data_IF_426274301268
#
_entry.id   IF_426274301268
#
_cell.length_a   1.000
_cell.length_b   1.000
_cell.length_c   1.000
_cell.angle_alpha   90.00
_cell.angle_beta   90.00
_cell.angle_gamma   90.00
#
_symmetry.space_group_name_H-M   'P 1'
#
loop_
_entity.id
_entity.type
_entity.pdbx_description
1 polymer ?
#
# COMPACT_ATOMS: atom_id res chain seq x y z
N UNK A 1 66.50 -11.97 30.62
CA UNK A 1 66.16 -10.63 29.97
C UNK A 1 64.57 -10.57 29.48
N UNK A 2 64.66 -11.85 28.83
CA UNK A 2 63.33 -12.34 28.01
C UNK A 2 61.86 -11.79 28.75
N UNK A 3 62.03 -12.24 30.34
CA UNK A 3 60.40 -12.22 30.34
C UNK A 3 59.66 -10.42 30.85
N UNK A 4 61.04 -9.58 30.79
CA UNK A 4 60.58 -8.39 30.99
C UNK A 4 60.23 -7.48 29.80
N UNK A 5 61.16 -8.01 28.40
CA UNK A 5 60.15 -7.41 27.40
C UNK A 5 59.02 -8.22 26.85
N UNK A 6 58.84 -9.31 27.16
CA UNK A 6 57.26 -9.60 27.17
C UNK A 6 56.38 -8.63 28.29
N UNK A 7 56.73 -8.53 29.58
CA UNK A 7 55.65 -7.70 30.06
C UNK A 7 55.43 -6.08 29.41
N UNK A 8 56.37 -5.64 29.24
CA UNK A 8 56.31 -4.56 27.99
C UNK A 8 55.45 -4.59 26.83
N UNK A 9 55.36 -5.87 26.41
CA UNK A 9 54.78 -6.44 25.32
C UNK A 9 53.28 -6.07 25.35
N UNK A 10 53.14 -7.23 26.89
CA UNK A 10 51.85 -7.12 27.44
C UNK A 10 51.04 -6.07 27.52
N UNK A 11 52.22 -5.21 28.50
CA UNK A 11 51.50 -3.96 28.73
C UNK A 11 51.10 -3.27 27.28
N UNK A 12 51.56 -3.30 26.38
CA UNK A 12 51.49 -2.57 25.07
C UNK A 12 49.99 -2.89 24.45
N UNK A 13 50.20 -4.12 24.48
CA UNK A 13 48.65 -4.89 23.68
C UNK A 13 47.47 -4.61 24.42
N UNK A 14 47.65 -5.18 26.16
CA UNK A 14 46.96 -4.37 26.61
C UNK A 14 45.43 -3.01 26.40
N UNK A 15 46.35 -2.14 26.33
CA UNK A 15 46.89 -0.57 26.47
C UNK A 15 45.92 -0.48 24.94
N UNK A 16 46.36 -0.91 24.03
CA UNK A 16 45.45 -0.92 23.08
C UNK A 16 44.42 -1.81 22.91
N UNK A 17 44.35 -2.95 23.07
CA UNK A 17 42.74 -3.84 23.27
C UNK A 17 41.67 -2.94 24.27
N UNK A 18 42.51 -1.77 25.34
CA UNK A 18 41.71 -1.22 26.25
C UNK A 18 41.24 0.14 25.41
N UNK A 19 42.35 0.91 24.89
CA UNK A 19 41.99 2.17 24.01
C UNK A 19 41.18 1.82 22.72
N UNK A 20 40.71 0.46 22.22
CA UNK A 20 39.96 0.47 20.80
C UNK A 20 38.36 0.35 21.51
N UNK A 21 38.69 -0.64 22.83
CA UNK A 21 37.10 -0.66 23.59
C UNK A 21 36.74 0.14 23.62
N UNK A 22 37.38 1.09 24.22
CA UNK A 22 37.19 2.70 25.23
C UNK A 22 36.15 2.80 23.51
N UNK A 23 37.08 3.88 22.92
CA UNK A 23 36.56 4.21 21.63
C UNK A 23 35.36 3.66 21.18
N UNK A 24 35.17 2.02 21.08
CA UNK A 24 33.91 1.43 20.81
C UNK A 24 32.65 1.83 21.52
N UNK A 25 33.18 1.69 22.72
CA UNK A 25 31.66 1.75 23.58
C UNK A 25 31.59 3.41 23.59
N UNK A 26 31.97 4.39 23.32
CA UNK A 26 31.67 5.54 23.80
C UNK A 26 31.33 6.30 22.39
N UNK A 27 32.00 5.54 21.23
CA UNK A 27 31.24 6.24 20.02
C UNK A 27 29.76 6.13 19.50
N UNK A 28 29.06 6.89 19.20
CA UNK A 28 27.76 7.12 19.00
C UNK A 28 27.62 7.20 17.51
N UNK A 29 26.34 6.38 17.39
CA UNK A 29 26.10 5.86 15.45
C UNK A 29 25.88 7.14 15.24
N UNK A 30 26.07 7.59 14.09
CA UNK A 30 25.12 8.45 13.21
C UNK A 30 23.59 8.20 12.83
N UNK A 31 23.08 9.32 12.98
CA UNK A 31 21.75 8.97 12.62
C UNK A 31 21.71 9.29 10.83
N UNK A 32 21.03 8.82 10.50
CA UNK A 32 20.38 9.20 9.02
C UNK A 32 19.90 10.30 9.12
N UNK A 33 20.30 11.45 9.02
CA UNK A 33 19.86 12.72 8.71
C UNK A 33 20.16 13.61 7.62
N UNK A 34 19.24 14.24 6.75
CA UNK A 34 19.49 15.39 6.26
C UNK A 34 19.42 16.82 6.59
N UNK A 35 20.41 17.49 5.72
CA UNK A 35 20.19 18.99 6.54
C UNK A 35 18.69 19.63 5.46
N UNK A 36 17.90 20.15 6.41
CA UNK A 36 16.75 20.84 5.61
C UNK A 36 15.91 19.61 5.22
N UNK A 37 15.17 19.06 5.64
CA UNK A 37 13.95 18.16 4.94
C UNK A 37 13.16 18.65 4.49
N UNK A 38 12.73 18.65 3.46
CA UNK A 38 11.13 19.02 2.76
C UNK A 38 9.85 18.87 3.81
N UNK A 39 10.16 17.75 4.03
CA UNK A 39 8.80 18.09 5.44
C UNK A 39 9.35 16.63 6.53
N UNK A 40 9.05 17.28 7.56
CA UNK A 40 9.10 16.60 9.03
C UNK A 40 7.74 16.43 9.54
N UNK A 41 7.40 15.57 9.42
CA UNK A 41 6.10 14.54 10.53
C UNK A 41 5.78 13.95 11.18
N UNK A 42 5.16 14.50 12.09
CA UNK A 42 4.74 13.28 13.09
C UNK A 42 3.49 12.48 12.58
N UNK A 43 2.78 12.22 13.68
CA UNK A 43 1.71 11.06 13.03
C UNK A 43 0.57 12.01 13.61
N UNK A 44 -0.39 11.68 12.67
CA UNK A 44 -1.69 13.08 12.48
C UNK A 44 -1.33 14.57 11.78
N UNK A 45 -0.39 14.18 11.28
CA UNK A 45 0.30 16.06 10.57
C UNK A 45 0.24 15.61 9.39
N UNK A 46 -0.57 16.80 9.41
CA UNK A 46 -0.91 17.41 7.50
C UNK A 46 0.13 17.84 6.88
N UNK A 47 0.51 17.99 5.97
CA UNK A 47 0.67 18.75 4.64
C UNK A 47 0.38 18.98 3.22
N UNK A 48 0.33 19.89 2.47
CA UNK A 48 0.17 20.08 1.31
C UNK A 48 1.01 20.28 0.33
N UNK A 49 1.12 19.38 -0.83
CA UNK A 49 2.30 19.50 -2.26
C UNK A 49 0.69 20.24 -3.03
N UNK A 50 1.68 21.56 -3.96
CA UNK A 50 0.51 21.56 -4.55
C UNK A 50 -0.87 21.99 -4.34
N UNK A 51 -1.75 21.56 -5.07
CA UNK A 51 -3.18 21.82 -4.16
C UNK A 51 -3.49 20.32 -3.35
N UNK A 52 -2.86 19.05 -3.64
CA UNK A 52 -3.20 17.89 -3.00
C UNK A 52 -2.87 17.92 -1.49
N UNK A 53 -3.45 17.40 -0.56
CA UNK A 53 -3.71 17.21 1.18
C UNK A 53 -2.98 16.03 1.25
N UNK A 54 -2.17 15.84 1.89
CA UNK A 54 -1.45 14.47 2.69
C UNK A 54 -1.59 14.71 4.01
N UNK A 55 -1.84 13.58 4.89
CA UNK A 55 -1.71 12.85 5.94
C UNK A 55 -0.77 11.97 6.40
N UNK A 56 0.01 12.71 7.52
CA UNK A 56 1.00 11.32 8.28
C UNK A 56 0.12 10.95 9.22
N UNK A 57 -0.70 9.55 9.14
CA UNK A 57 -1.84 8.61 9.55
C UNK A 57 -1.04 8.04 10.52
N UNK A 58 -0.06 7.56 10.63
CA UNK A 58 0.70 6.90 11.44
C UNK A 58 2.31 7.06 11.41
N UNK A 59 2.89 6.96 12.26
CA UNK A 59 4.81 7.40 12.35
C UNK A 59 5.05 6.39 13.56
N UNK A 60 5.27 5.20 13.78
CA UNK A 60 5.42 3.85 14.73
C UNK A 60 6.86 3.13 14.53
N UNK A 61 7.07 2.17 15.70
CA UNK A 61 8.14 1.71 15.49
C UNK A 61 7.02 0.13 15.09
N UNK A 62 7.45 -1.21 14.10
CA UNK A 62 6.81 -1.76 13.62
C UNK A 62 8.04 -3.08 14.01
N UNK A 63 7.23 -4.37 14.52
CA UNK A 63 8.33 -5.41 15.19
C UNK A 63 7.79 -6.58 14.10
N UNK A 64 8.06 -7.19 13.20
CA UNK A 64 7.83 -8.67 12.42
C UNK A 64 8.78 -9.65 12.61
N UNK A 65 7.81 -10.17 13.31
CA UNK A 65 7.96 -12.23 13.47
C UNK A 65 8.52 -12.76 12.28
N UNK A 66 9.70 -13.02 12.50
CA UNK A 66 10.41 -13.89 11.13
C UNK A 66 10.44 -15.32 11.77
N UNK A 67 10.65 -15.85 10.87
CA UNK A 67 11.13 -17.40 11.26
C UNK A 67 12.00 -17.76 11.89
N UNK A 68 11.42 -18.92 13.11
CA UNK A 68 12.44 -19.31 13.63
C UNK A 68 12.65 -18.30 15.31
N UNK A 69 11.99 -17.49 15.02
CA UNK A 69 11.78 -16.71 17.15
C UNK A 69 12.89 -15.54 16.81
N UNK A 70 12.90 -14.70 15.49
CA UNK A 70 13.90 -14.07 15.36
C UNK A 70 12.68 -12.63 15.02
N UNK A 71 13.30 -11.38 15.41
CA UNK A 71 12.37 -10.55 15.50
C UNK A 71 13.30 -9.24 14.77
N UNK A 72 12.34 -8.48 13.47
CA UNK A 72 12.83 -7.10 13.20
C UNK A 72 12.32 -6.12 13.49
N UNK A 73 12.77 -5.14 14.21
CA UNK A 73 12.14 -3.95 14.44
C UNK A 73 12.86 -2.40 13.72
N UNK A 74 11.74 -2.18 12.88
CA UNK A 74 11.48 -0.84 12.17
C UNK A 74 10.84 0.09 12.36
N UNK A 75 10.72 1.50 11.95
CA UNK A 75 10.17 2.57 11.66
C UNK A 75 9.64 2.31 10.52
N UNK A 76 8.16 2.88 10.58
CA UNK A 76 7.44 2.62 9.61
C UNK A 76 6.28 4.03 9.58
N UNK A 77 5.96 4.73 8.83
CA UNK A 77 4.86 5.78 8.24
C UNK A 77 4.14 5.54 7.16
N UNK A 78 2.67 5.42 7.74
CA UNK A 78 1.55 5.66 6.61
C UNK A 78 1.27 7.11 6.17
N UNK A 79 1.24 7.19 4.76
CA UNK A 79 1.03 8.43 4.46
C UNK A 79 -0.09 8.37 3.49
N UNK A 80 -1.40 8.86 3.77
CA UNK A 80 -2.74 8.98 3.21
C UNK A 80 -3.16 10.46 2.38
N UNK A 81 -4.10 10.05 1.72
CA UNK A 81 -4.29 11.73 0.39
C UNK A 81 -5.71 10.79 0.27
N UNK A 82 -6.58 11.76 -0.52
CA UNK A 82 -7.77 11.75 -0.82
C UNK A 82 -7.59 12.26 -2.14
N UNK A 83 -7.98 11.84 -3.31
CA UNK A 83 -7.88 12.55 -4.82
C UNK A 83 -9.48 12.68 -4.91
N UNK A 84 -9.88 14.22 -5.39
CA UNK A 84 -11.18 14.28 -5.13
C UNK A 84 -11.44 14.20 -6.85
N UNK A 85 -12.39 14.47 -7.01
CA UNK A 85 -12.98 14.05 -8.37
C UNK A 85 -12.67 13.44 -9.78
N UNK A 86 -12.17 11.94 -8.96
CA UNK A 86 -11.50 11.48 -10.21
C UNK A 86 -12.25 10.64 -11.30
N UNK A 87 -12.50 10.84 -12.56
CA UNK A 87 -13.02 10.08 -13.35
C UNK A 87 -13.37 9.06 -13.55
N UNK A 88 -14.56 8.05 -13.28
CA UNK A 88 -14.73 6.93 -13.93
C UNK A 88 -15.38 6.35 -14.90
N UNK A 89 -15.10 5.93 -15.84
CA UNK A 89 -15.59 5.24 -16.59
C UNK A 89 -16.02 3.84 -16.70
N UNK A 90 -17.64 3.11 -17.37
CA UNK A 90 -17.90 1.91 -18.03
C UNK A 90 -18.91 1.92 -19.20
N UNK A 91 -18.87 1.06 -19.40
CA UNK A 91 -19.13 0.37 -20.52
C UNK A 91 -20.66 -0.53 -20.48
N UNK A 92 -21.50 0.16 -20.77
CA UNK A 92 -22.58 -1.14 -21.05
C UNK A 92 -22.97 -1.96 -22.71
N UNK A 93 -22.84 -3.08 -22.64
CA UNK A 93 -23.49 -3.01 -23.84
C UNK A 93 -24.69 -4.04 -23.72
N UNK A 94 -25.44 -4.47 -24.98
CA UNK A 94 -26.78 -5.24 -25.51
C UNK A 94 -27.15 -6.41 -24.58
N UNK A 95 -27.37 -6.87 -23.18
CA UNK A 95 -27.90 -7.92 -22.60
C UNK A 95 -27.00 -8.12 -21.17
N UNK A 96 -26.43 -6.74 -20.99
CA UNK A 96 -25.44 -6.36 -19.77
C UNK A 96 -26.49 -6.12 -18.61
N UNK A 97 -26.13 -7.03 -17.35
CA UNK A 97 -27.15 -6.25 -16.38
C UNK A 97 -26.80 -5.01 -15.47
N UNK A 98 -27.38 -4.19 -15.21
CA UNK A 98 -27.15 -2.77 -14.56
C UNK A 98 -27.81 -2.83 -13.05
N UNK A 99 -26.99 -1.67 -12.53
CA UNK A 99 -27.83 -1.01 -11.33
C UNK A 99 -28.29 0.16 -11.57
N UNK A 100 -29.18 0.72 -11.81
CA UNK A 100 -30.15 2.15 -11.98
C UNK A 100 -31.02 2.37 -10.80
N UNK A 101 -31.26 3.34 -10.03
CA UNK A 101 -31.95 3.57 -8.72
C UNK A 101 -32.15 2.08 -8.22
N UNK A 102 -31.19 1.63 -7.36
CA UNK A 102 -31.22 0.74 -6.48
C UNK A 102 -31.66 -0.29 -7.09
N UNK A 103 -32.05 -0.30 -8.65
CA UNK A 103 -32.92 -1.74 -9.15
C UNK A 103 -31.93 -2.26 -10.29
N UNK A 104 -31.64 -2.99 -10.71
CA UNK A 104 -31.64 -4.29 -11.73
C UNK A 104 -32.17 -4.02 -12.99
N UNK A 105 -31.37 -3.85 -13.70
CA UNK A 105 -32.01 -3.69 -15.15
C UNK A 105 -31.13 -4.25 -16.20
N UNK A 106 -31.90 -4.59 -17.37
CA UNK A 106 -31.24 -4.96 -18.63
C UNK A 106 -30.89 -4.46 -19.70
N UNK A 107 -29.79 -4.22 -20.38
CA UNK A 107 -29.71 -3.14 -21.43
C UNK A 107 -30.40 -4.16 -22.95
N UNK A 108 -31.44 -3.98 -23.38
CA UNK A 108 -32.20 -4.59 -24.69
C UNK A 108 -32.02 -4.44 -25.57
N UNK A 109 -31.65 -2.75 -25.68
CA UNK A 109 -31.37 -2.01 -27.22
C UNK A 109 -30.69 -0.79 -27.35
N UNK A 110 -29.62 -0.31 -27.77
CA UNK A 110 -29.09 0.40 -28.13
C UNK A 110 -29.31 1.42 -29.62
N UNK A 111 -29.09 2.87 -29.45
CA UNK A 111 -29.02 3.33 -30.59
C UNK A 111 -28.13 4.65 -30.96
N UNK A 112 -28.09 5.27 -31.48
CA UNK A 112 -26.89 6.09 -31.99
C UNK A 112 -27.10 7.19 -30.70
N UNK A 113 -28.13 7.37 -30.16
CA UNK A 113 -28.73 8.39 -29.15
C UNK A 113 -29.20 7.73 -28.11
N UNK A 114 -29.41 6.68 -27.65
CA UNK A 114 -30.12 6.54 -27.05
C UNK A 114 -29.93 5.23 -26.34
N UNK A 115 -30.32 4.14 -25.36
CA UNK A 115 -30.32 3.38 -24.25
C UNK A 115 -31.60 3.19 -23.84
N UNK A 116 -32.13 1.46 -24.38
CA UNK A 116 -33.78 1.42 -23.26
C UNK A 116 -33.22 0.54 -22.81
N UNK A 117 -33.63 -0.02 -21.17
CA UNK A 117 -33.61 -0.69 -20.43
C UNK A 117 -34.59 -1.18 -19.75
N UNK A 118 -34.65 -2.68 -19.25
CA UNK A 118 -35.73 -3.52 -19.11
C UNK A 118 -35.51 -4.04 -17.96
N UNK A 119 -36.41 -3.67 -17.15
CA UNK A 119 -36.49 -4.51 -15.62
C UNK A 119 -36.21 -5.81 -15.28
N UNK A 120 -35.00 -5.96 -14.61
CA UNK A 120 -34.96 -7.36 -14.42
C UNK A 120 -35.80 -8.27 -13.10
N UNK A 121 -36.37 -8.79 -13.53
CA UNK A 121 -37.43 -9.61 -12.71
C UNK A 121 -36.89 -10.92 -12.64
N UNK A 122 -37.11 -11.22 -11.16
CA UNK A 122 -37.17 -12.75 -10.74
C UNK A 122 -38.28 -13.42 -11.25
N UNK A 123 -38.37 -14.04 -12.03
CA UNK A 123 -39.28 -15.12 -12.18
C UNK A 123 -39.97 -15.73 -11.79
N UNK A 124 -38.68 -16.30 -11.29
CA UNK A 124 -39.06 -17.70 -10.04
C UNK A 124 -39.93 -16.73 -8.93
N UNK A 125 -39.23 -15.95 -8.24
CA UNK A 125 -39.80 -15.22 -6.99
C UNK A 125 -40.49 -14.97 -7.22
N UNK A 126 -41.50 -14.31 -8.03
CA UNK A 126 -42.96 -14.01 -8.52
C UNK A 126 -43.82 -15.16 -8.84
N UNK A 127 -43.15 -15.98 -9.89
CA UNK A 127 -44.33 -17.11 -10.19
C UNK A 127 -44.72 -18.00 -8.40
N UNK A 128 -43.45 -18.11 -7.97
CA UNK A 128 -43.42 -18.64 -6.69
C UNK A 128 -44.32 -17.93 -5.20
N UNK A 129 -44.58 -16.95 -5.62
CA UNK A 129 -45.75 -15.72 -4.70
C UNK A 129 -47.29 -15.62 -5.26
N UNK A 130 -47.54 -16.29 -6.44
CA UNK A 130 -48.51 -16.45 -7.10
C UNK A 130 -48.99 -17.93 -6.90
N UNK A 131 -50.26 -17.92 -5.91
CA UNK A 131 -50.75 -19.56 -5.95
C UNK A 131 -51.80 -19.69 -7.51
N UNK A 132 -51.95 -18.74 -7.97
CA UNK A 132 -52.39 -18.76 -8.87
C UNK A 132 -51.73 -19.25 -10.29
N UNK A 133 -50.60 -19.00 -10.73
CA UNK A 133 -49.89 -19.42 -11.41
C UNK A 133 -49.04 -21.03 -11.03
N UNK A 134 -48.67 -21.06 -12.48
CA UNK A 134 -47.58 -22.69 -12.05
C UNK A 134 -46.04 -21.94 -11.91
N UNK A 135 -45.93 -22.66 -11.00
CA UNK A 135 -44.46 -22.44 -10.87
C UNK A 135 -43.10 -22.16 -12.25
N UNK A 136 -43.29 -22.28 -13.26
CA UNK A 136 -42.94 -22.49 -14.78
C UNK A 136 -43.48 -21.72 -15.48
N UNK A 137 -42.58 -21.38 -16.33
CA UNK A 137 -42.51 -21.02 -17.77
C UNK A 137 -43.35 -21.81 -18.96
N UNK A 138 -43.87 -22.00 -19.81
CA UNK A 138 -43.90 -23.27 -20.74
C UNK A 138 -43.89 -22.40 -22.29
N UNK A 139 -43.13 -23.14 -23.38
CA UNK A 139 -42.89 -22.40 -24.66
C UNK A 139 -43.87 -22.87 -25.67
N UNK A 140 -44.84 -22.05 -26.66
CA UNK A 140 -45.67 -22.74 -27.39
C UNK A 140 -45.18 -21.36 -28.64
N UNK A 141 -45.79 -21.90 -29.68
CA UNK A 141 -46.16 -21.16 -31.26
C UNK A 141 -45.81 -19.91 -30.90
N UNK A 142 -46.74 -19.13 -30.25
CA UNK A 142 -46.78 -17.76 -30.18
C UNK A 142 -45.65 -16.91 -28.93
N UNK A 143 -44.75 -18.15 -29.01
CA UNK A 143 -44.06 -17.17 -27.84
C UNK A 143 -43.88 -18.12 -26.07
N UNK A 144 -42.94 -17.82 -25.02
CA UNK A 144 -43.34 -18.28 -24.01
C UNK A 144 -44.94 -17.91 -23.06
N UNK A 145 -45.06 -18.42 -22.10
CA UNK A 145 -46.39 -18.13 -21.64
C UNK A 145 -46.63 -18.61 -20.05
N UNK A 146 -46.84 -18.27 -19.20
CA UNK A 146 -47.63 -18.95 -17.88
C UNK A 146 -48.86 -19.41 -17.75
N UNK A 147 -49.12 -20.71 -16.97
CA UNK A 147 -50.65 -21.01 -16.91
C UNK A 147 -51.08 -20.30 -15.73
N UNK A 148 -52.49 -19.27 -15.80
CA UNK A 148 -52.56 -18.73 -14.34
C UNK A 148 -53.85 -19.20 -14.67
N UNK A 149 -53.96 -19.72 -13.21
CA UNK A 149 -55.80 -21.00 -13.58
C UNK A 149 -56.26 -21.75 -14.62
N UNK A 150 -54.98 -22.42 -15.30
CA UNK A 150 -55.09 -22.79 -16.58
C UNK A 150 -55.49 -22.05 -17.73
N UNK A 151 -55.45 -20.84 -17.42
CA UNK A 151 -55.13 -19.60 -19.00
C UNK A 151 -53.99 -19.42 -19.62
N UNK A 152 -53.54 -19.49 -20.77
CA UNK A 152 -52.26 -19.08 -21.06
C UNK A 152 -52.23 -17.58 -21.41
N UNK A 153 -51.54 -17.02 -20.33
CA UNK A 153 -50.84 -15.56 -20.15
C UNK A 153 -49.58 -15.47 -20.75
N UNK A 154 -49.54 -14.55 -22.21
CA UNK A 154 -47.83 -14.30 -22.47
C UNK A 154 -46.99 -14.08 -21.03
N UNK A 155 -45.69 -14.21 -21.29
CA UNK A 155 -44.44 -14.25 -20.43
C UNK A 155 -44.16 -12.52 -19.92
N UNK A 156 -44.64 -11.87 -21.34
CA UNK A 156 -44.40 -9.98 -21.50
C UNK A 156 -45.95 -9.35 -20.69
N UNK A 157 -47.09 -10.16 -20.56
CA UNK A 157 -48.37 -9.49 -19.99
C UNK A 157 -47.98 -10.16 -18.46
N UNK A 158 -47.52 -11.34 -18.13
CA UNK A 158 -47.69 -11.65 -16.83
C UNK A 158 -46.57 -11.17 -15.56
N UNK A 159 -45.90 -10.84 -16.43
CA UNK A 159 -44.43 -9.84 -15.44
C UNK A 159 -44.42 -8.35 -15.67
N UNK A 160 -45.04 -7.86 -16.88
CA UNK A 160 -45.29 -6.81 -17.48
C UNK A 160 -43.42 -5.86 -17.08
N UNK A 161 -42.46 -6.10 -17.36
CA UNK A 161 -41.44 -5.25 -17.03
C UNK A 161 -41.22 -4.21 -17.15
N UNK A 162 -40.84 -2.77 -16.45
CA UNK A 162 -41.03 -1.76 -16.72
C UNK A 162 -40.05 -1.42 -18.14
N UNK A 163 -39.49 -1.01 -18.70
CA UNK A 163 -38.52 -0.16 -19.29
C UNK A 163 -38.96 1.27 -19.22
N UNK A 164 -37.20 1.62 -19.40
CA UNK A 164 -36.77 3.40 -19.49
C UNK A 164 -35.92 3.57 -20.90
N UNK A 165 -36.18 4.44 -21.14
CA UNK A 165 -35.32 4.74 -22.04
C UNK A 165 -34.31 6.27 -21.56
N UNK A 166 -32.82 6.09 -21.59
CA UNK A 166 -32.27 6.76 -21.65
C UNK A 166 -31.17 7.57 -22.43
N UNK A 167 -31.05 8.79 -22.84
CA UNK A 167 -30.44 9.13 -23.73
C UNK A 167 -28.84 9.93 -23.58
N UNK A 168 -28.21 10.72 -24.73
CA UNK A 168 -26.88 10.88 -24.61
C UNK A 168 -26.71 12.50 -23.65
N UNK A 169 -25.93 12.44 -22.66
CA UNK A 169 -25.77 13.81 -22.05
C UNK A 169 -26.99 13.36 -20.73
N UNK A 170 -27.58 12.41 -20.53
CA UNK A 170 -28.49 12.40 -19.50
C UNK A 170 -27.59 12.00 -18.27
N UNK A 171 -28.22 12.11 -17.02
CA UNK A 171 -27.45 11.57 -15.62
C UNK A 171 -28.61 10.85 -15.09
N UNK A 172 -28.20 9.90 -14.62
CA UNK A 172 -28.78 8.62 -14.01
C UNK A 172 -28.06 8.51 -12.46
N UNK A 173 -29.24 8.13 -11.67
CA UNK A 173 -28.61 7.32 -10.40
C UNK A 173 -28.08 5.65 -10.66
N UNK A 174 -26.72 5.78 -10.92
CA UNK A 174 -25.65 4.16 -11.31
C UNK A 174 -25.09 4.12 -9.61
N UNK A 175 -25.35 2.72 -9.20
CA UNK A 175 -24.55 2.45 -8.36
C UNK A 175 -23.98 3.05 -7.14
N UNK A 176 -25.48 3.98 -6.80
CA UNK A 176 -25.34 4.89 -5.72
C UNK A 176 -24.20 6.20 -5.53
N UNK A 177 -24.02 6.63 -7.18
CA UNK A 177 -23.55 7.60 -7.73
C UNK A 177 -24.57 8.28 -9.10
N UNK A 178 -23.88 9.69 -9.34
CA UNK A 178 -24.60 10.43 -10.61
C UNK A 178 -23.52 10.14 -11.64
N UNK A 179 -24.22 8.91 -12.28
CA UNK A 179 -23.13 9.35 -13.66
C UNK A 179 -24.19 9.52 -15.23
N UNK A 180 -22.98 10.24 -15.89
CA UNK A 180 -23.62 10.51 -17.07
C UNK A 180 -23.32 9.91 -18.09
N UNK A 181 -24.51 9.81 -19.56
CA UNK A 181 -24.30 8.98 -20.25
C UNK A 181 -23.40 10.07 -21.49
N UNK A 182 -22.24 9.53 -21.45
CA UNK A 182 -21.11 10.59 -22.14
C UNK A 182 -21.31 10.16 -23.82
N UNK A 183 -21.72 8.75 -24.09
CA UNK A 183 -21.63 8.88 -25.28
C UNK A 183 -22.71 7.46 -25.49
N UNK A 184 -23.90 7.33 -26.52
CA UNK A 184 -24.41 6.38 -26.86
C UNK A 184 -23.99 5.78 -28.38
N UNK A 185 -23.90 4.78 -28.56
CA UNK A 185 -23.34 3.93 -30.22
C UNK A 185 -24.30 2.84 -30.33
N UNK A 186 -24.35 2.10 -31.45
CA UNK A 186 -25.03 1.26 -32.20
C UNK A 186 -24.19 0.08 -31.22
N UNK A 187 -24.69 -0.96 -30.31
CA UNK A 187 -24.02 -2.04 -29.31
C UNK A 187 -23.70 -1.38 -27.92
N UNK A 188 -23.09 -0.04 -27.69
CA UNK A 188 -23.16 0.11 -26.50
C UNK A 188 -22.78 1.16 -25.81
N UNK A 189 -22.97 1.99 -24.88
CA UNK A 189 -23.32 3.28 -23.63
C UNK A 189 -21.70 3.14 -23.15
N UNK A 190 -21.36 4.12 -23.23
CA UNK A 190 -20.20 4.49 -22.34
C UNK A 190 -20.55 5.75 -21.60
N UNK A 191 -20.50 5.31 -19.90
CA UNK A 191 -21.06 6.14 -19.18
C UNK A 191 -19.70 6.63 -17.84
N UNK A 192 -19.73 7.67 -17.47
CA UNK A 192 -19.13 8.16 -16.39
C UNK A 192 -19.80 8.73 -15.36
N UNK A 193 -19.08 8.99 -14.38
CA UNK A 193 -18.59 9.45 -13.10
C UNK A 193 -17.89 9.79 -12.36
N UNK A 194 -18.30 10.57 -11.24
CA UNK A 194 -16.53 11.55 -10.57
C UNK A 194 -17.03 11.16 -9.15
N UNK A 195 -16.00 9.98 -8.83
CA UNK A 195 -15.51 9.74 -6.96
C UNK A 195 -14.41 10.46 -6.29
N UNK A 196 -14.27 10.63 -5.21
CA UNK A 196 -13.17 10.89 -4.32
C UNK A 196 -12.37 9.19 -3.93
N UNK A 197 -10.77 9.20 -4.17
CA UNK A 197 -10.40 8.13 -4.71
C UNK A 197 -9.25 8.09 -3.26
N UNK A 198 -9.47 7.52 -2.32
CA UNK A 198 -8.58 7.32 -0.89
C UNK A 198 -7.60 6.46 -1.49
N UNK A 199 -6.36 7.31 -0.60
CA UNK A 199 -4.92 6.27 -1.40
C UNK A 199 -4.27 6.25 0.27
N UNK A 200 -3.45 5.21 0.61
CA UNK A 200 -2.55 5.36 1.55
C UNK A 200 -1.09 4.37 1.11
N UNK A 201 0.09 4.64 1.02
CA UNK A 201 1.24 4.10 1.07
C UNK A 201 2.01 4.25 2.79
N UNK A 202 2.78 2.84 2.68
CA UNK A 202 3.72 2.96 3.76
C UNK A 202 4.87 2.81 3.06
N UNK A 203 5.80 3.49 4.20
CA UNK A 203 6.81 3.97 3.87
C UNK A 203 8.12 3.25 5.18
N UNK A 204 9.00 2.85 4.66
CA UNK A 204 9.91 2.67 5.75
C UNK A 204 11.54 3.58 4.89
N UNK A 205 12.59 3.20 6.29
CA UNK A 205 13.65 4.41 5.62
C UNK A 205 14.02 3.78 4.69
N UNK A 206 14.08 4.30 3.12
CA UNK A 206 14.89 4.61 2.27
C UNK A 206 13.74 4.29 1.47
N UNK A 207 12.75 4.26 1.28
CA UNK A 207 11.63 3.91 0.50
C UNK A 207 11.10 5.64 0.14
N UNK A 208 10.87 5.42 -1.13
CA UNK A 208 10.14 6.73 -1.60
C UNK A 208 8.97 6.99 -2.12
N UNK A 209 8.25 7.77 -2.41
CA UNK A 209 6.79 8.42 -2.59
C UNK A 209 6.89 9.34 -3.52
N UNK A 210 6.24 9.50 -4.81
CA UNK A 210 5.95 10.62 -5.68
C UNK A 210 4.72 11.27 -5.16
N UNK A 211 4.90 12.49 -4.99
CA UNK A 211 3.83 13.57 -4.49
C UNK A 211 3.25 14.38 -5.84
N UNK A 212 2.41 15.30 -5.69
CA UNK A 212 1.38 15.98 -6.55
C UNK A 212 2.33 16.49 -7.36
N UNK A 213 3.39 17.29 -6.94
CA UNK A 213 4.21 17.91 -7.41
C UNK A 213 5.70 17.24 -8.61
N UNK A 214 4.85 15.83 -8.90
CA UNK A 214 6.13 15.02 -9.58
C UNK A 214 7.05 14.70 -8.96
N UNK A 215 7.73 14.89 -7.99
CA UNK A 215 8.97 15.11 -6.91
C UNK A 215 8.81 13.95 -6.52
N UNK A 216 9.86 12.91 -6.75
CA UNK A 216 10.17 11.81 -5.84
C UNK A 216 11.05 12.62 -4.52
N UNK A 217 10.39 11.63 -2.82
CA UNK A 217 10.28 11.80 -1.71
C UNK A 217 10.95 10.77 -1.06
N UNK A 218 12.44 10.65 -0.56
CA UNK A 218 12.80 9.57 -0.09
C UNK A 218 12.50 9.88 1.30
N UNK A 219 11.84 9.09 2.60
CA UNK A 219 11.86 9.00 3.77
C UNK A 219 12.63 8.19 4.46
N UNK A 220 12.98 9.16 5.60
CA UNK A 220 13.33 8.23 6.95
C UNK A 220 13.29 8.91 8.20
N UNK A 221 13.82 8.21 9.13
CA UNK A 221 13.65 8.37 10.84
C UNK A 221 14.16 9.04 11.48
N UNK A 222 14.10 10.24 12.22
CA UNK A 222 15.30 11.22 13.27
C UNK A 222 14.76 10.53 14.81
N UNK A 223 13.84 9.59 14.89
CA UNK A 223 13.22 9.18 16.09
C UNK A 223 11.93 8.55 16.08
N UNK A 224 11.22 7.92 16.93
CA UNK A 224 10.08 7.06 17.28
C UNK A 224 8.76 7.79 16.94
N UNK A 225 8.84 8.79 16.62
CA UNK A 225 7.56 9.60 16.39
C UNK A 225 7.60 10.55 15.17
N UNK A 226 8.72 10.82 14.58
CA UNK A 226 8.49 11.45 13.49
C UNK A 226 9.27 10.95 12.16
N UNK A 227 8.72 10.95 10.53
CA UNK A 227 8.83 10.56 9.17
C UNK A 227 9.72 12.27 8.74
N UNK A 228 10.59 11.86 8.38
CA UNK A 228 11.14 13.19 6.98
C UNK A 228 11.22 12.76 5.83
N UNK A 229 10.85 13.48 4.87
CA UNK A 229 10.74 13.27 3.43
C UNK A 229 11.61 14.21 2.65
N UNK A 230 12.49 14.04 1.90
CA UNK A 230 13.45 14.84 1.28
C UNK A 230 13.38 14.37 -0.16
N UNK A 231 13.81 15.68 -1.08
CA UNK A 231 13.84 15.07 -2.55
C UNK A 231 15.57 14.95 -2.99
N UNK A 232 16.53 15.72 -1.48
CA UNK A 232 17.84 15.71 -1.99
C UNK A 232 17.89 14.16 -1.61
N UNK A 233 18.33 13.14 -2.45
CA UNK A 233 18.93 11.71 -2.37
C UNK A 233 20.07 11.77 -2.47
N UNK A 234 20.76 12.41 -3.26
CA UNK A 234 22.66 12.48 -2.45
C UNK A 234 22.65 12.90 -1.18
N UNK A 235 22.19 13.67 -0.64
CA UNK A 235 22.47 14.41 0.81
C UNK A 235 21.97 12.98 1.82
N UNK A 236 20.83 12.14 0.94
CA UNK A 236 20.07 10.95 2.07
C UNK A 236 21.22 9.60 1.57
N UNK A 237 22.11 9.58 0.49
CA UNK A 237 22.63 8.49 0.02
C UNK A 237 24.12 8.36 0.72
N UNK A 238 24.76 10.13 0.77
CA UNK A 238 25.58 10.37 2.08
C UNK A 238 25.42 10.31 3.44
N UNK A 239 24.31 10.71 4.12
CA UNK A 239 23.87 10.45 5.61
C UNK A 239 23.93 8.93 5.57
N UNK A 240 23.50 7.67 5.13
CA UNK A 240 23.39 6.29 5.12
C UNK A 240 25.18 5.86 5.15
N UNK A 241 25.66 6.40 4.01
CA UNK A 241 27.24 5.77 3.34
C UNK A 241 27.81 6.27 4.84
N UNK A 242 27.65 7.37 5.90
CA UNK A 242 28.90 7.49 6.79
C UNK A 242 28.08 6.93 7.68
N UNK A 243 26.80 6.48 7.76
CA UNK A 243 26.44 5.60 9.32
C UNK A 243 27.40 3.98 8.72
N UNK A 244 26.90 3.46 7.79
CA UNK A 244 27.94 2.48 7.21
C UNK A 244 29.45 2.49 7.69
N UNK A 245 30.02 3.31 7.24
CA UNK A 245 31.26 3.47 7.28
C UNK A 245 31.71 3.83 9.07
N UNK A 246 30.54 4.28 9.90
CA UNK A 246 30.69 4.24 10.90
C UNK A 246 30.81 2.50 11.95
N UNK A 247 29.87 1.95 11.06
CA UNK A 247 29.67 0.88 11.53
C UNK A 247 30.97 -0.41 10.76
N UNK A 248 31.64 -0.28 10.16
CA UNK A 248 32.72 -0.70 9.51
C UNK A 248 33.99 -0.42 10.32
N UNK A 249 33.91 0.56 11.19
CA UNK A 249 35.71 1.87 12.06
C UNK A 249 34.75 0.68 13.40
N UNK A 250 33.48 0.86 13.73
CA UNK A 250 33.14 -0.01 15.03
C UNK A 250 33.72 -1.36 15.16
N UNK A 251 33.07 -2.31 13.88
CA UNK A 251 33.73 -3.16 13.77
C UNK A 251 34.79 -3.69 13.63
N UNK A 252 35.81 -2.33 13.00
CA UNK A 252 37.00 -2.62 12.80
C UNK A 252 38.13 -2.53 14.24
N UNK A 253 37.35 -1.47 15.00
CA UNK A 253 38.05 -1.45 16.44
C UNK A 253 37.53 -2.74 17.64
N UNK A 254 35.98 -3.62 17.28
CA UNK A 254 36.35 -4.51 17.63
C UNK A 254 37.14 -5.81 17.27
N UNK A 255 37.57 -6.13 15.87
CA UNK A 255 38.38 -6.91 15.61
C UNK A 255 40.52 -6.71 15.99
N UNK A 256 40.45 -5.51 16.51
CA UNK A 256 41.48 -4.92 17.16
C UNK A 256 41.63 -5.66 18.30
N UNK A 257 40.61 -5.17 19.16
CA UNK A 257 40.11 -5.51 20.76
C UNK A 257 40.14 -6.99 20.81
N UNK A 258 39.92 -7.51 20.51
CA UNK A 258 39.66 -8.95 20.17
C UNK A 258 41.26 -9.65 19.72
N UNK A 259 42.48 -9.29 19.18
CA UNK A 259 43.35 -9.49 18.60
C UNK A 259 44.01 -8.90 19.45
N UNK A 260 44.35 -7.99 19.92
CA UNK A 260 45.39 -7.54 21.11
C UNK A 260 45.06 -8.44 22.03
N UNK A 261 43.95 -8.06 23.08
CA UNK A 261 43.85 -9.33 23.76
C UNK A 261 44.38 -10.53 23.80
N UNK A 262 43.82 -11.19 22.56
CA UNK A 262 44.70 -12.99 22.04
C UNK A 262 45.96 -13.31 22.45
N UNK A 263 47.00 -11.85 21.18
CA UNK A 263 48.33 -11.61 21.75
C UNK A 263 48.63 -11.45 22.98
N UNK A 264 47.85 -10.62 24.06
CA UNK A 264 48.69 -10.36 25.07
C UNK A 264 48.53 -11.51 25.80
N UNK A 265 47.42 -12.53 25.55
CA UNK A 265 47.10 -14.13 26.42
C UNK A 265 48.41 -15.03 25.86
N UNK A 266 48.96 -15.45 24.61
CA UNK A 266 49.33 -15.78 23.87
C UNK A 266 50.90 -15.40 24.73
N UNK A 267 51.13 -13.90 24.47
CA UNK A 267 52.23 -13.75 25.21
C UNK A 267 52.70 -14.17 26.84
N UNK A 268 52.01 -13.91 27.36
CA UNK A 268 51.94 -14.31 29.06
C UNK A 268 51.90 -15.86 28.52
N UNK A 269 51.17 -16.59 28.22
CA UNK A 269 51.23 -17.97 28.01
C UNK A 269 52.79 -18.38 27.96
N UNK A 270 53.11 -17.86 26.73
CA UNK A 270 54.55 -18.48 26.52
C UNK A 270 55.71 -17.94 27.58
N UNK A 271 55.81 -17.11 27.70
CA UNK A 271 56.25 -16.72 29.48
C UNK A 271 56.79 -17.36 30.28
N UNK A 272 55.51 -18.01 30.53
CA UNK A 272 55.37 -19.45 31.45
C UNK A 272 55.80 -20.60 31.20
N UNK A 273 56.03 -20.83 29.80
CA UNK A 273 56.87 -22.18 29.11
C UNK A 273 58.10 -22.39 30.03
N UNK A 274 58.48 -23.43 30.52
CA UNK A 274 60.04 -23.89 30.80
C UNK A 274 61.11 -23.89 29.59
N UNK A 275 61.67 -22.66 29.42
CA UNK A 275 63.16 -23.24 29.20
C UNK A 275 64.07 -24.17 29.30
N UNK A 276 63.80 -25.25 28.37
CA UNK A 276 64.88 -25.94 28.49
C UNK A 276 66.31 -25.44 28.10
N UNK A 277 66.83 -24.88 28.72
CA UNK A 277 68.64 -25.06 28.29
C UNK A 277 69.17 -24.49 29.76
#
# INVERSE_FOLDING_TARGET
MQRRAVAVYVALFVLIGVASYTLMVTAEQPQVAVDNPNFQLSSGEEFTVEDQSYTAATVEEVTEEGSHGSSTTYMAATIEWTRTGVENTEEWAEGDTITVDEREWVVVSTTNSSVTVEESIDREAVLGADPAADNTTYSGDNGEFVLVNDERVPVSEYFDPATVTFTEGETVPYDGQQATLDSVTNGSVTVSWMTDESNSQELVAGDTITLADNSSYTAYFTGSNTVELTNDAEAYQAAVAEQETFSQHVTGLRWVTFTAGFIAMLLIAFAFLPSRY
#
